data_IF_608929060519
#
_entry.id   IF_608929060519
#
_cell.length_a   1.000
_cell.length_b   1.000
_cell.length_c   1.000
_cell.angle_alpha   90.00
_cell.angle_beta   90.00
_cell.angle_gamma   90.00
#
_symmetry.space_group_name_H-M   'P 1'
#
loop_
_entity.id
_entity.type
_entity.pdbx_description
1 polymer ?
#
# COMPACT_ATOMS: atom_id res chain seq x y z
N UNK A 1 18.77 -43.78 -26.57
CA UNK A 1 17.64 -44.29 -26.11
C UNK A 1 16.34 -43.13 -25.35
N UNK A 2 15.48 -43.11 -26.12
CA UNK A 2 14.82 -42.03 -25.94
C UNK A 2 13.45 -42.54 -25.40
N UNK A 3 12.73 -42.30 -24.20
CA UNK A 3 10.99 -42.31 -23.83
C UNK A 3 10.58 -41.11 -23.12
N UNK A 4 9.83 -40.45 -23.56
CA UNK A 4 9.29 -38.93 -22.45
C UNK A 4 8.11 -39.32 -22.35
N UNK A 5 7.22 -39.27 -20.47
CA UNK A 5 6.45 -39.51 -20.59
C UNK A 5 5.69 -38.50 -19.19
N UNK A 6 5.02 -37.45 -19.44
CA UNK A 6 3.58 -37.12 -19.05
C UNK A 6 3.45 -36.48 -18.01
N UNK A 7 3.36 -35.24 -17.41
CA UNK A 7 2.39 -34.87 -16.84
C UNK A 7 0.70 -35.52 -16.92
N UNK A 8 0.22 -35.49 -15.54
CA UNK A 8 -1.23 -35.50 -15.43
C UNK A 8 -1.38 -34.74 -13.72
N UNK A 9 -2.23 -33.35 -14.34
CA UNK A 9 -3.82 -33.19 -13.43
C UNK A 9 -3.76 -33.25 -12.25
N UNK A 10 -4.20 -32.38 -11.22
CA UNK A 10 -5.91 -32.27 -10.58
C UNK A 10 -5.81 -31.42 -10.33
N UNK A 11 -6.44 -30.15 -10.59
CA UNK A 11 -8.11 -29.80 -10.51
C UNK A 11 -8.70 -29.06 -8.74
N UNK A 12 -9.32 -28.35 -8.54
CA UNK A 12 -10.68 -28.18 -7.93
C UNK A 12 -10.49 -26.50 -7.75
N UNK A 13 -11.75 -25.64 -8.03
CA UNK A 13 -12.97 -26.06 -8.40
C UNK A 13 -13.51 -24.72 -8.39
N UNK A 14 -14.66 -24.34 -8.87
CA UNK A 14 -15.71 -23.27 -9.19
C UNK A 14 -15.87 -21.92 -8.80
N UNK A 15 -16.64 -21.22 -9.90
CA UNK A 15 -17.70 -20.32 -9.38
C UNK A 15 -18.36 -20.02 -10.53
N UNK A 16 -19.69 -20.07 -10.49
CA UNK A 16 -20.99 -20.16 -11.43
C UNK A 16 -20.83 -18.93 -12.19
N UNK A 17 -22.00 -17.81 -12.58
CA UNK A 17 -22.40 -17.18 -12.71
C UNK A 17 -23.33 -16.80 -13.77
N UNK A 18 -24.48 -16.93 -13.97
CA UNK A 18 -25.82 -17.47 -14.69
C UNK A 18 -26.39 -16.12 -15.54
N UNK A 19 -26.55 -15.77 -16.78
CA UNK A 19 -27.90 -15.43 -16.95
C UNK A 19 -28.54 -14.62 -16.39
N UNK A 20 -28.20 -13.39 -16.95
CA UNK A 20 -29.75 -12.44 -17.03
C UNK A 20 -29.51 -11.79 -18.13
N UNK A 21 -31.05 -12.26 -18.74
CA UNK A 21 -31.41 -11.51 -20.43
C UNK A 21 -32.05 -9.98 -20.26
N UNK A 22 -32.45 -9.77 -21.71
CA UNK A 22 -33.46 -8.81 -21.55
C UNK A 22 -33.07 -7.57 -21.80
N UNK A 23 -32.63 -6.68 -22.94
CA UNK A 23 -33.79 -5.71 -24.12
C UNK A 23 -34.25 -4.98 -23.88
N UNK A 24 -34.61 -3.87 -24.08
CA UNK A 24 -35.38 -2.22 -24.26
C UNK A 24 -33.86 -1.81 -25.40
N UNK A 25 -33.95 -1.45 -26.13
CA UNK A 25 -35.32 -1.21 -27.71
C UNK A 25 -35.85 0.11 -27.54
N UNK A 26 -35.54 1.10 -27.92
CA UNK A 26 -36.03 2.27 -28.30
C UNK A 26 -35.31 2.61 -29.42
N UNK A 27 -35.72 2.64 -30.54
CA UNK A 27 -35.67 3.05 -32.20
C UNK A 27 -37.20 4.28 -32.14
N UNK A 28 -37.04 5.48 -32.55
CA UNK A 28 -37.80 6.15 -33.20
C UNK A 28 -37.23 6.93 -34.06
N UNK A 29 -37.44 7.24 -35.68
CA UNK A 29 -37.29 7.81 -36.59
C UNK A 29 -38.19 8.98 -36.37
N UNK A 30 -38.05 9.98 -37.25
CA UNK A 30 -38.36 10.93 -38.06
C UNK A 30 -39.28 12.42 -37.44
N UNK A 31 -39.18 13.67 -38.01
CA UNK A 31 -39.72 14.52 -38.25
C UNK A 31 -41.47 15.15 -37.91
N UNK A 32 -40.95 16.34 -37.67
CA UNK A 32 -42.03 17.27 -38.06
C UNK A 32 -41.32 18.47 -38.00
N UNK A 33 -41.11 18.96 -39.10
CA UNK A 33 -40.98 20.32 -39.68
C UNK A 33 -42.51 21.49 -38.83
N UNK A 34 -41.54 22.41 -37.97
CA UNK A 34 -42.68 24.07 -38.46
C UNK A 34 -41.90 25.11 -38.13
N UNK A 35 -41.76 25.56 -39.61
CA UNK A 35 -42.33 26.67 -39.83
C UNK A 35 -42.72 27.51 -38.74
N UNK A 36 -41.98 28.39 -37.81
CA UNK A 36 -42.65 29.52 -37.00
C UNK A 36 -41.73 31.12 -37.75
N UNK A 37 -42.97 31.65 -38.05
CA UNK A 37 -42.46 33.25 -38.48
C UNK A 37 -41.65 34.24 -37.74
N UNK A 38 -40.84 35.02 -37.87
CA UNK A 38 -39.90 35.90 -37.45
C UNK A 38 -41.43 36.90 -36.31
N UNK A 39 -40.30 37.02 -35.29
CA UNK A 39 -40.55 38.30 -34.73
C UNK A 39 -40.15 39.20 -34.52
N UNK A 40 -40.47 40.28 -34.35
CA UNK A 40 -39.40 41.26 -34.31
C UNK A 40 -38.65 41.69 -32.92
N UNK A 41 -37.20 41.42 -33.46
CA UNK A 41 -36.19 41.82 -32.98
C UNK A 41 -36.24 43.33 -32.16
N UNK A 42 -36.41 43.50 -30.71
CA UNK A 42 -36.26 44.19 -29.72
C UNK A 42 -34.70 44.86 -29.56
N UNK A 43 -33.77 45.82 -30.13
CA UNK A 43 -32.94 46.07 -29.47
C UNK A 43 -32.28 46.07 -28.00
N UNK A 44 -31.13 44.71 -28.16
CA UNK A 44 -30.33 44.43 -27.04
C UNK A 44 -29.82 45.88 -26.19
N UNK A 45 -30.49 45.20 -25.23
CA UNK A 45 -30.32 45.84 -23.68
C UNK A 45 -28.49 45.84 -23.74
N UNK A 46 -27.63 46.83 -23.23
CA UNK A 46 -26.53 46.72 -23.18
C UNK A 46 -26.15 46.09 -21.79
N UNK A 47 -25.98 44.97 -21.87
CA UNK A 47 -25.42 43.46 -20.93
C UNK A 47 -24.19 44.88 -20.66
N UNK A 48 -24.03 45.04 -19.49
CA UNK A 48 -23.09 45.72 -18.15
C UNK A 48 -22.05 44.76 -18.78
N UNK A 49 -20.63 44.86 -18.29
CA UNK A 49 -19.61 43.93 -18.30
C UNK A 49 -19.49 43.18 -16.96
N UNK A 50 -19.72 42.05 -17.49
CA UNK A 50 -19.73 40.82 -15.71
C UNK A 50 -18.35 41.30 -15.27
N UNK A 51 -18.34 41.97 -14.08
CA UNK A 51 -17.57 41.78 -13.15
C UNK A 51 -16.55 40.42 -12.93
N UNK A 52 -15.47 40.36 -13.42
CA UNK A 52 -15.04 39.18 -13.04
C UNK A 52 -15.19 38.88 -11.90
N UNK A 53 -15.47 37.95 -11.17
CA UNK A 53 -15.45 37.27 -9.53
C UNK A 53 -13.92 37.35 -9.72
N UNK A 54 -13.31 37.30 -8.56
CA UNK A 54 -12.18 37.33 -8.33
C UNK A 54 -11.64 35.44 -7.97
N UNK A 55 -11.11 34.96 -9.06
CA UNK A 55 -10.83 33.43 -8.82
C UNK A 55 -9.69 33.32 -7.53
N UNK A 56 -10.68 32.81 -6.44
CA UNK A 56 -10.05 32.58 -5.30
C UNK A 56 -9.08 31.22 -5.99
N UNK A 57 -7.99 31.40 -6.01
CA UNK A 57 -6.49 30.40 -5.91
C UNK A 57 -7.16 29.12 -5.02
N UNK A 58 -6.33 27.98 -5.96
CA UNK A 58 -6.63 26.65 -5.36
C UNK A 58 -5.79 27.09 -3.12
N UNK A 59 -6.67 26.86 -2.70
CA UNK A 59 -6.18 26.48 -1.15
C UNK A 59 -5.42 25.29 -1.20
N UNK A 60 -3.51 25.34 -0.35
CA UNK A 60 -2.88 24.49 0.11
C UNK A 60 -2.40 24.10 1.30
N UNK A 61 -2.87 23.27 1.96
CA UNK A 61 -2.32 22.66 3.17
C UNK A 61 -1.30 21.22 3.36
N UNK A 62 -0.54 21.70 4.57
CA UNK A 62 0.55 20.46 4.78
C UNK A 62 -0.02 20.10 5.97
N UNK A 63 -0.33 18.79 6.22
CA UNK A 63 -0.25 18.39 7.18
C UNK A 63 0.87 16.98 7.65
N UNK A 64 1.04 17.02 9.08
CA UNK A 64 1.93 16.66 9.32
C UNK A 64 1.59 15.43 10.43
N UNK A 65 1.48 14.23 9.87
CA UNK A 65 1.32 13.17 10.90
C UNK A 65 1.79 12.46 11.80
N UNK A 66 2.00 12.73 13.34
CA UNK A 66 2.66 11.68 13.96
C UNK A 66 1.79 10.34 13.60
N UNK A 67 2.89 9.01 14.02
CA UNK A 67 2.35 7.51 14.04
C UNK A 67 2.74 7.85 15.59
N UNK A 68 1.02 6.88 15.91
CA UNK A 68 0.86 6.75 17.27
C UNK A 68 1.38 5.02 17.32
N UNK A 69 2.52 4.66 18.23
CA UNK A 69 3.23 3.81 18.44
C UNK A 69 2.23 2.79 19.12
N UNK A 70 1.68 3.14 19.75
CA UNK A 70 0.31 2.36 20.54
C UNK A 70 -0.54 1.39 19.42
N UNK A 71 -0.82 2.67 18.94
CA UNK A 71 -1.92 1.70 17.73
C UNK A 71 -1.89 1.32 16.30
N UNK A 72 -0.51 1.41 16.34
CA UNK A 72 -0.03 1.13 15.07
C UNK A 72 1.49 -0.27 14.93
N UNK A 73 1.00 -1.19 14.22
CA UNK A 73 2.01 -2.07 14.19
C UNK A 73 2.12 -2.92 12.96
N UNK A 74 3.33 -3.30 12.87
CA UNK A 74 4.09 -3.51 11.60
C UNK A 74 4.10 -5.39 12.34
N UNK A 75 3.84 -6.41 10.80
CA UNK A 75 3.61 -8.08 11.01
C UNK A 75 5.13 -8.21 9.57
N UNK A 76 5.89 -9.02 10.20
CA UNK A 76 6.90 -9.91 9.77
C UNK A 76 6.78 -11.34 9.33
N UNK A 77 5.93 -11.54 8.13
CA UNK A 77 6.04 -12.94 7.95
C UNK A 77 7.25 -13.22 7.16
N UNK A 78 8.06 -13.94 7.95
CA UNK A 78 9.69 -14.90 7.05
C UNK A 78 9.23 -16.24 7.05
N UNK A 79 9.47 -16.23 5.37
CA UNK A 79 9.55 -17.96 4.93
C UNK A 79 11.14 -18.02 4.87
N UNK A 80 11.40 -19.32 5.35
CA UNK A 80 12.75 -19.83 5.43
C UNK A 80 12.94 -20.75 4.69
N UNK A 81 13.68 -21.08 3.22
CA UNK A 81 14.23 -22.53 2.90
C UNK A 81 15.52 -23.15 3.01
N UNK A 82 15.49 -23.59 3.70
CA UNK A 82 17.28 -23.77 3.79
C UNK A 82 18.20 -25.16 2.47
N UNK A 83 17.93 -24.69 1.29
CA UNK A 83 18.98 -25.07 0.00
C UNK A 83 19.80 -25.73 0.77
N UNK A 84 20.09 -27.36 0.38
CA UNK A 84 21.58 -27.77 0.94
C UNK A 84 20.75 -29.25 1.80
N UNK A 85 19.94 -29.31 2.76
CA UNK A 85 19.43 -30.00 3.98
C UNK A 85 18.18 -30.84 3.58
N UNK A 86 17.16 -30.47 2.25
CA UNK A 86 16.02 -30.83 1.69
C UNK A 86 14.85 -30.80 2.85
N UNK A 87 15.43 -30.00 3.75
CA UNK A 87 14.10 -30.06 4.65
C UNK A 87 13.03 -29.37 4.95
N UNK A 88 12.53 -28.57 3.79
CA UNK A 88 11.42 -28.19 3.62
C UNK A 88 11.16 -26.27 3.86
N UNK A 89 10.86 -26.02 3.31
CA UNK A 89 10.19 -24.71 3.91
C UNK A 89 9.42 -24.38 5.62
N UNK A 90 9.50 -23.51 6.08
CA UNK A 90 9.29 -23.17 7.10
C UNK A 90 8.66 -21.47 7.70
N UNK A 91 7.60 -21.10 7.89
CA UNK A 91 7.39 -19.87 8.06
C UNK A 91 7.27 -19.22 10.11
N UNK A 92 8.05 -18.34 9.82
CA UNK A 92 7.54 -17.75 11.04
C UNK A 92 7.05 -16.15 11.08
N UNK A 93 6.11 -15.83 11.95
CA UNK A 93 5.73 -14.59 11.96
C UNK A 93 5.79 -14.08 13.26
N UNK A 94 6.36 -12.68 13.26
CA UNK A 94 6.37 -11.65 14.65
C UNK A 94 5.93 -10.51 14.25
N UNK A 95 5.83 -9.49 15.52
CA UNK A 95 5.37 -8.44 15.32
C UNK A 95 5.76 -7.56 16.01
N UNK A 96 5.87 -6.05 15.70
CA UNK A 96 6.56 -4.70 16.24
C UNK A 96 5.54 -3.85 16.14
N UNK A 97 5.96 -2.77 17.23
CA UNK A 97 5.32 -1.42 16.81
C UNK A 97 5.96 -0.79 16.50
N UNK A 98 5.46 0.70 15.37
CA UNK A 98 6.14 1.30 14.71
C UNK A 98 6.15 2.87 15.00
N UNK A 99 6.77 3.66 14.72
CA UNK A 99 7.28 5.31 14.64
C UNK A 99 7.30 5.87 13.48
N UNK A 100 6.96 7.00 13.62
CA UNK A 100 7.61 7.97 12.46
C UNK A 100 6.52 8.74 11.97
N UNK A 101 6.44 9.45 11.05
CA UNK A 101 5.93 10.34 10.37
C UNK A 101 5.48 10.26 9.11
N UNK A 102 4.37 11.05 8.71
CA UNK A 102 3.62 11.08 7.14
C UNK A 102 3.31 12.33 6.71
N UNK A 103 4.00 13.02 5.79
CA UNK A 103 3.65 14.12 5.58
C UNK A 103 2.62 13.98 4.19
N UNK A 104 1.62 14.85 4.29
CA UNK A 104 0.18 15.38 3.43
C UNK A 104 -0.01 16.43 3.28
N UNK A 105 0.27 16.54 1.39
CA UNK A 105 -0.52 17.60 0.77
C UNK A 105 -1.46 17.59 0.43
N UNK A 106 -2.59 18.45 1.19
CA UNK A 106 -4.54 18.35 1.06
C UNK A 106 -4.41 19.62 0.26
N UNK A 107 -5.19 19.47 -0.72
CA UNK A 107 -5.19 20.51 -1.92
C UNK A 107 -6.66 21.24 -1.88
N UNK A 108 -7.12 21.99 -2.11
CA UNK A 108 -8.77 22.53 -1.92
C UNK A 108 -9.22 23.40 -3.27
N UNK A 109 -9.74 22.58 -4.05
CA UNK A 109 -9.91 23.62 -4.99
C UNK A 109 -11.41 24.36 -5.15
N UNK A 110 -11.22 25.88 -4.81
CA UNK A 110 -12.20 26.81 -4.03
C UNK A 110 -13.21 26.76 -5.46
N UNK A 111 -13.23 26.54 -7.08
CA UNK A 111 -13.75 26.64 -8.01
C UNK A 111 -15.14 25.19 -8.01
N UNK A 112 -14.65 24.02 -7.36
CA UNK A 112 -15.52 22.62 -7.88
C UNK A 112 -15.00 22.21 -6.52
N UNK A 113 -14.79 22.73 -5.22
CA UNK A 113 -15.08 22.13 -3.91
C UNK A 113 -14.38 20.84 -4.05
N UNK A 114 -14.00 20.77 -5.00
CA UNK A 114 -13.05 18.96 -4.59
C UNK A 114 -11.85 19.67 -4.37
N UNK A 115 -11.61 18.66 -2.58
CA UNK A 115 -10.50 18.12 -2.18
C UNK A 115 -9.60 17.17 -2.97
N UNK A 116 -8.60 17.26 -2.72
CA UNK A 116 -7.39 16.40 -3.08
C UNK A 116 -6.43 15.93 -1.95
N UNK A 117 -5.91 15.07 -1.76
CA UNK A 117 -4.45 14.39 -1.11
C UNK A 117 -3.37 13.43 -1.29
N UNK A 118 -2.49 14.17 -1.08
CA UNK A 118 -1.17 13.77 -1.94
C UNK A 118 -0.01 13.36 -1.02
N UNK A 119 0.54 12.29 -1.24
CA UNK A 119 1.62 11.86 0.21
C UNK A 119 3.18 12.49 -0.24
N UNK A 120 3.16 13.30 0.63
CA UNK A 120 4.69 13.91 0.07
C UNK A 120 5.98 13.34 0.48
N UNK A 121 5.81 12.79 2.41
CA UNK A 121 6.96 11.41 2.83
C UNK A 121 6.16 11.09 3.18
N UNK A 122 6.63 9.97 3.92
CA UNK A 122 6.29 8.24 5.12
C UNK A 122 7.60 8.48 5.40
N UNK A 123 7.80 7.98 6.55
CA UNK A 123 9.02 7.56 7.23
C UNK A 123 8.55 6.78 8.61
N UNK A 124 9.15 6.16 8.69
CA UNK A 124 7.95 4.31 9.27
C UNK A 124 9.49 3.50 9.84
N UNK A 125 10.30 3.53 11.18
CA UNK A 125 10.51 2.48 11.65
C UNK A 125 10.09 1.33 12.57
N UNK A 126 10.82 0.83 13.10
CA UNK A 126 10.33 -0.53 14.11
C UNK A 126 11.13 0.19 15.05
N UNK A 127 10.15 0.28 16.14
CA UNK A 127 10.13 0.42 17.60
C UNK A 127 10.71 -0.66 18.90
N UNK A 128 10.02 -1.83 18.46
CA UNK A 128 10.32 -3.26 19.08
C UNK A 128 11.25 -3.81 18.13
N UNK A 129 12.07 -4.93 18.56
CA UNK A 129 13.11 -5.73 17.57
C UNK A 129 11.43 -6.89 16.90
N UNK A 130 12.23 -7.60 16.11
CA UNK A 130 11.17 -8.77 15.84
C UNK A 130 11.98 -10.19 15.96
N UNK A 131 12.02 -11.35 16.34
CA UNK A 131 12.28 -12.33 16.52
C UNK A 131 11.87 -13.19 16.01
N UNK A 132 12.16 -14.14 14.99
CA UNK A 132 11.63 -15.07 14.24
C UNK A 132 12.71 -16.37 14.68
N UNK A 133 11.72 -17.59 14.73
CA UNK A 133 12.87 -18.78 15.10
C UNK A 133 12.03 -19.89 14.55
N UNK A 134 12.94 -20.89 13.82
CA UNK A 134 12.51 -22.00 12.90
C UNK A 134 13.12 -23.37 13.62
N UNK A 135 12.47 -24.70 13.55
CA UNK A 135 12.85 -24.89 13.81
C UNK A 135 12.77 -27.15 13.50
N UNK A 136 13.62 -27.35 13.12
CA UNK A 136 13.47 -29.04 12.37
C UNK A 136 13.99 -30.08 13.37
N UNK A 137 13.63 -29.79 14.47
CA UNK A 137 13.79 -31.09 15.23
C UNK A 137 15.30 -31.01 15.99
N UNK A 138 15.74 -31.75 17.05
CA UNK A 138 17.19 -31.83 18.02
C UNK A 138 18.08 -32.49 17.24
N UNK A 139 18.36 -32.91 16.13
CA UNK A 139 19.13 -33.45 15.52
C UNK A 139 19.35 -32.36 14.29
N UNK A 140 18.56 -31.90 13.72
CA UNK A 140 18.71 -31.17 12.66
C UNK A 140 19.42 -29.69 13.30
N UNK A 141 18.39 -28.94 14.25
CA UNK A 141 18.66 -28.08 14.52
C UNK A 141 17.62 -26.82 14.72
N UNK A 142 18.01 -25.56 14.67
CA UNK A 142 17.28 -24.46 14.46
C UNK A 142 17.88 -23.25 14.08
N UNK A 143 17.33 -22.25 12.81
CA UNK A 143 17.55 -20.71 12.99
C UNK A 143 17.02 -19.73 13.69
N UNK A 144 17.53 -19.22 13.95
CA UNK A 144 17.13 -17.51 14.44
C UNK A 144 17.60 -16.51 13.48
N UNK A 145 16.77 -15.81 13.43
CA UNK A 145 16.56 -14.45 13.08
C UNK A 145 16.06 -13.25 13.41
N UNK A 146 17.14 -12.36 13.58
CA UNK A 146 17.04 -11.12 14.67
C UNK A 146 16.59 -10.04 13.72
N UNK A 147 15.87 -9.32 13.90
CA UNK A 147 15.90 -7.79 13.40
C UNK A 147 15.49 -6.64 14.21
N UNK A 148 16.64 -5.84 14.78
CA UNK A 148 16.80 -5.49 16.09
C UNK A 148 15.81 -3.80 15.59
N UNK A 149 15.83 -3.35 17.07
CA UNK A 149 14.23 -1.91 16.91
C UNK A 149 15.34 -1.36 16.24
N UNK A 150 14.68 -0.32 15.44
CA UNK A 150 15.10 1.21 14.76
C UNK A 150 15.57 0.58 13.75
N UNK A 151 16.11 -0.24 13.37
CA UNK A 151 16.75 -0.88 11.92
C UNK A 151 16.20 -1.09 10.78
N UNK A 152 14.62 -1.50 10.52
CA UNK A 152 13.88 -1.16 9.60
C UNK A 152 13.24 0.18 9.46
N UNK A 153 13.36 0.50 8.41
CA UNK A 153 13.66 1.94 7.73
C UNK A 153 12.29 2.19 6.77
N UNK A 154 11.60 2.04 6.61
CA UNK A 154 10.77 2.47 4.67
C UNK A 154 10.28 3.90 5.22
N UNK A 155 10.75 4.53 3.81
CA UNK A 155 10.71 5.55 2.85
C UNK A 155 10.16 5.60 1.69
N UNK A 156 9.21 6.56 1.10
CA UNK A 156 9.00 6.62 -0.27
C UNK A 156 10.33 6.37 -1.09
N UNK A 157 9.67 5.71 -2.15
CA UNK A 157 10.43 5.68 -3.34
C UNK A 157 9.78 6.57 -4.20
N UNK A 158 8.78 6.59 -4.75
CA UNK A 158 8.17 6.97 -5.90
C UNK A 158 6.85 7.13 -5.18
N UNK A 159 6.16 8.46 -5.41
CA UNK A 159 4.72 8.52 -5.24
C UNK A 159 4.42 9.96 -5.55
N UNK A 160 3.54 10.21 -6.73
CA UNK A 160 3.80 11.05 -7.90
C UNK A 160 2.30 11.32 -8.25
N UNK A 161 1.15 10.61 -7.51
CA UNK A 161 -0.52 10.56 -7.66
C UNK A 161 -0.92 11.46 -6.07
N UNK A 162 -2.05 11.91 -6.84
CA UNK A 162 -2.84 12.95 -5.64
C UNK A 162 -4.60 11.86 -5.83
N UNK A 163 -4.98 11.74 -4.78
CA UNK A 163 -6.30 11.34 -4.81
C UNK A 163 -7.56 12.25 -4.18
N UNK A 164 -8.41 11.92 -4.81
CA UNK A 164 -9.52 12.68 -3.88
C UNK A 164 -9.86 12.36 -2.63
N UNK A 165 -10.13 13.07 -1.66
CA UNK A 165 -10.18 13.17 -0.63
C UNK A 165 -12.06 13.30 -0.37
N UNK A 166 -12.84 12.70 -0.18
CA UNK A 166 -13.84 13.43 0.18
C UNK A 166 -13.96 14.19 1.97
N UNK A 167 -14.74 14.60 2.43
CA UNK A 167 -14.74 15.13 3.52
C UNK A 167 -14.76 14.65 4.05
N UNK A 168 -13.68 13.94 5.02
CA UNK A 168 -13.82 12.82 6.26
C UNK A 168 -13.87 11.54 5.94
N UNK A 169 -13.44 11.24 4.88
CA UNK A 169 -13.58 10.31 3.84
C UNK A 169 -12.14 8.95 3.46
N UNK A 170 -12.42 8.33 2.65
CA UNK A 170 -11.46 7.09 2.06
C UNK A 170 -10.51 8.09 1.09
N UNK A 171 -9.42 7.20 1.04
CA UNK A 171 -8.40 7.63 0.02
C UNK A 171 -7.78 5.90 -0.60
N UNK A 172 -7.76 6.48 -1.99
CA UNK A 172 -6.44 5.36 -2.74
C UNK A 172 -5.73 6.05 -3.76
N UNK A 173 -4.08 5.97 -3.52
CA UNK A 173 -3.23 6.36 -4.48
C UNK A 173 -2.53 5.35 -4.93
N UNK A 174 -3.04 5.34 -5.51
CA UNK A 174 -1.89 4.09 -6.82
C UNK A 174 -0.59 4.20 -6.98
N UNK A 175 0.12 2.75 -7.38
CA UNK A 175 1.35 3.28 -8.26
C UNK A 175 2.43 3.69 -6.99
N UNK A 176 1.99 3.52 -5.72
CA UNK A 176 3.28 4.02 -4.73
C UNK A 176 4.34 2.42 -4.88
N UNK A 177 5.25 3.55 -4.31
CA UNK A 177 6.50 2.77 -4.08
C UNK A 177 7.17 3.31 -3.06
N UNK A 178 7.88 1.96 -2.23
CA UNK A 178 8.68 2.56 -1.37
C UNK A 178 10.12 1.89 -1.12
N UNK A 179 11.06 2.26 -0.50
CA UNK A 179 12.43 2.08 -0.27
C UNK A 179 12.06 1.19 1.91
N UNK A 180 12.48 0.18 1.17
CA UNK A 180 12.95 -0.40 2.79
C UNK A 180 14.15 -0.39 3.23
N UNK A 181 14.97 -0.02 4.16
CA UNK A 181 16.31 -0.05 4.39
C UNK A 181 15.90 -1.26 5.99
N UNK A 182 17.55 -1.86 5.87
CA UNK A 182 16.94 -2.67 7.19
C UNK A 182 18.28 -4.07 7.69
N UNK A 183 18.88 -4.38 8.48
CA UNK A 183 19.49 -5.67 8.74
C UNK A 183 18.99 -6.68 9.74
N UNK A 184 19.30 -8.04 9.05
CA UNK A 184 18.82 -8.96 10.42
C UNK A 184 20.28 -9.70 10.67
N UNK A 185 19.98 -10.52 11.92
CA UNK A 185 21.35 -11.06 12.22
C UNK A 185 20.67 -12.49 12.05
N UNK A 186 21.04 -13.31 11.55
CA UNK A 186 20.84 -15.08 11.16
C UNK A 186 21.57 -16.23 12.01
N UNK A 187 21.37 -16.95 12.52
CA UNK A 187 22.03 -17.90 13.42
C UNK A 187 21.46 -19.00 13.11
N UNK A 188 21.91 -20.13 12.62
CA UNK A 188 21.37 -21.26 12.70
C UNK A 188 22.40 -22.32 14.05
N UNK A 189 21.96 -23.02 14.63
CA UNK A 189 22.11 -23.94 15.72
C UNK A 189 21.79 -25.16 15.20
N UNK A 190 22.50 -26.25 16.27
CA UNK A 190 22.54 -27.87 15.43
C UNK A 190 23.23 -28.34 15.00
N UNK A 191 23.91 -29.84 14.17
CA UNK A 191 24.83 -30.14 14.34
C UNK A 191 25.01 -29.79 12.21
N UNK A 192 23.13 -29.74 11.64
CA UNK A 192 23.33 -29.68 10.08
C UNK A 192 23.30 -28.47 9.78
N UNK A 193 22.06 -27.60 10.63
CA UNK A 193 21.96 -25.65 10.57
C UNK A 193 23.04 -24.97 10.72
N UNK A 194 23.71 -25.07 11.57
CA UNK A 194 24.93 -24.14 12.02
C UNK A 194 26.06 -24.30 11.10
N UNK A 195 26.16 -25.41 10.19
CA UNK A 195 27.49 -25.65 9.69
C UNK A 195 26.73 -24.61 7.71
N UNK A 196 25.29 -24.78 7.53
CA UNK A 196 24.39 -24.48 6.40
C UNK A 196 24.33 -22.85 6.27
N UNK A 197 23.78 -22.46 7.77
CA UNK A 197 23.47 -21.46 7.96
C UNK A 197 24.81 -20.42 8.92
N UNK A 198 25.71 -20.56 8.64
CA UNK A 198 26.62 -19.32 9.57
C UNK A 198 25.86 -18.39 10.70
N UNK A 199 26.47 -17.70 11.84
CA UNK A 199 26.29 -16.56 12.15
C UNK A 199 26.63 -15.45 11.25
N UNK A 200 25.15 -14.63 11.13
CA UNK A 200 25.81 -13.35 9.83
C UNK A 200 24.84 -12.11 10.14
N UNK A 201 25.30 -10.98 9.62
CA UNK A 201 24.33 -9.86 9.52
C UNK A 201 23.77 -10.11 8.14
N UNK A 202 22.97 -9.84 7.78
CA UNK A 202 22.23 -10.22 6.92
C UNK A 202 21.28 -8.80 6.19
N UNK A 203 21.92 -8.31 4.89
CA UNK A 203 21.18 -6.63 4.21
C UNK A 203 19.71 -7.19 4.38
N UNK A 204 18.75 -6.51 4.90
CA UNK A 204 17.16 -6.40 4.38
C UNK A 204 17.01 -5.54 3.00
N UNK A 205 17.47 -4.80 2.89
CA UNK A 205 17.63 -3.49 1.94
C UNK A 205 17.07 -3.63 0.52
N UNK A 206 15.77 -3.44 0.11
CA UNK A 206 14.25 -3.37 -0.22
C UNK A 206 14.60 -1.63 -1.33
N UNK A 207 15.66 -1.50 -2.34
CA UNK A 207 15.62 -0.36 -3.08
C UNK A 207 14.51 -0.07 -3.72
N UNK A 208 13.57 -1.10 -3.72
CA UNK A 208 12.21 -0.45 -4.49
C UNK A 208 11.21 -1.80 -4.48
N UNK A 209 10.64 -1.39 -3.72
CA UNK A 209 9.41 -2.53 -3.35
C UNK A 209 8.27 -2.54 -4.83
N UNK A 210 7.65 -3.82 -4.32
CA UNK A 210 6.78 -3.96 -5.78
C UNK A 210 5.87 -2.89 -5.95
N UNK A 211 4.84 -2.49 -6.74
CA UNK A 211 3.82 -1.62 -6.28
C UNK A 211 2.85 -1.72 -5.58
N UNK A 212 2.69 -0.65 -5.19
CA UNK A 212 0.98 -0.79 -3.63
C UNK A 212 0.44 0.00 -3.98
N UNK A 213 -0.94 0.20 -3.87
CA UNK A 213 -2.05 0.85 -3.52
C UNK A 213 -2.31 1.34 -2.31
N UNK A 214 -1.58 2.16 -1.73
CA UNK A 214 -1.90 2.88 -0.99
C UNK A 214 -3.38 3.34 -0.17
N UNK A 215 -3.75 2.55 0.85
CA UNK A 215 -5.33 2.76 0.63
C UNK A 215 -5.39 3.20 2.29
N UNK A 216 -6.18 4.14 2.71
CA UNK A 216 -6.93 4.44 3.87
C UNK A 216 -7.93 5.61 4.51
N UNK A 217 -8.24 5.55 5.16
CA UNK A 217 -9.01 6.69 6.14
C UNK A 217 -8.76 8.09 6.80
N UNK A 218 -9.13 9.29 6.29
CA UNK A 218 -9.11 10.53 6.90
C UNK A 218 -10.13 11.14 7.66
N UNK A 219 -10.22 11.19 9.08
CA UNK A 219 -11.27 11.36 9.85
C UNK A 219 -10.69 12.82 11.07
N UNK A 220 -11.67 13.43 10.19
CA UNK A 220 -11.49 15.73 11.19
C UNK A 220 -12.32 15.41 12.15
N UNK A 221 -11.66 15.54 13.71
CA UNK A 221 -12.37 16.10 14.63
C UNK A 221 -11.95 17.20 15.35
N UNK A 222 -12.92 18.05 15.74
CA UNK A 222 -12.06 19.18 16.94
C UNK A 222 -11.02 19.39 16.79
N UNK A 223 -10.20 19.98 15.35
CA UNK A 223 -9.15 20.60 14.62
C UNK A 223 -8.29 19.51 14.87
N UNK A 224 -8.26 17.98 14.96
CA UNK A 224 -7.25 16.89 14.58
C UNK A 224 -7.83 15.91 14.05
N UNK A 225 -7.08 16.13 12.74
CA UNK A 225 -7.23 14.55 11.67
C UNK A 225 -6.49 13.67 12.16
N UNK A 226 -7.25 12.21 12.01
CA UNK A 226 -6.66 11.00 12.12
C UNK A 226 -6.85 10.04 11.10
N UNK A 227 -5.60 9.85 11.09
CA UNK A 227 -5.10 9.08 8.98
C UNK A 227 -5.10 7.53 9.64
N UNK A 228 -5.55 6.32 8.99
CA UNK A 228 -5.34 5.53 9.27
C UNK A 228 -5.46 4.51 7.95
N UNK A 229 -4.12 3.78 7.86
CA UNK A 229 -4.29 2.80 6.64
C UNK A 229 -3.76 1.40 6.86
N UNK A 230 -5.32 0.92 6.77
CA UNK A 230 -5.21 -0.72 7.17
C UNK A 230 -4.73 -1.26 6.40
N UNK A 231 -3.42 -2.44 6.95
CA UNK A 231 -2.52 -3.23 5.97
C UNK A 231 -2.14 -2.91 4.81
N UNK A 232 -1.10 -2.12 5.25
CA UNK A 232 -0.40 -1.36 4.03
C UNK A 232 0.97 -3.04 3.84
N UNK A 233 1.04 -3.41 2.61
CA UNK A 233 1.37 -4.20 2.56
C UNK A 233 2.79 -4.60 1.78
N UNK A 234 3.71 -4.55 2.27
CA UNK A 234 5.16 -4.38 1.07
C UNK A 234 5.83 -5.69 1.03
N UNK A 235 6.18 -6.56 0.02
CA UNK A 235 6.53 -7.99 -0.32
C UNK A 235 7.85 -8.02 -0.73
N UNK A 236 8.59 -8.84 -1.02
CA UNK A 236 10.30 -9.31 -1.42
C UNK A 236 10.91 -10.80 -0.92
N UNK A 237 11.77 -10.87 -1.87
CA UNK A 237 12.17 -12.62 -1.50
C UNK A 237 13.76 -11.99 -1.72
N UNK A 238 14.49 -12.43 -0.41
CA UNK A 238 15.99 -12.54 -0.47
C UNK A 238 16.78 -13.87 -1.06
N UNK A 239 17.60 -14.00 -1.63
CA UNK A 239 18.58 -15.27 -2.11
C UNK A 239 19.64 -15.11 -1.04
N UNK A 240 20.06 -15.79 0.07
CA UNK A 240 21.39 -16.30 0.77
C UNK A 240 21.90 -17.48 0.74
N UNK A 241 23.20 -17.39 -0.79
CA UNK A 241 23.24 -18.78 -0.62
C UNK A 241 22.81 -20.37 -1.19
N UNK A 242 21.58 -19.76 -1.80
CA UNK A 242 20.24 -20.16 -2.31
C UNK A 242 19.26 -20.91 -1.17
N UNK A 243 19.15 -20.20 -0.03
CA UNK A 243 18.06 -20.08 1.02
C UNK A 243 17.59 -19.12 0.44
N UNK A 244 16.69 -19.41 -0.19
CA UNK A 244 15.25 -18.24 0.12
C UNK A 244 14.69 -17.89 1.26
N UNK A 245 14.75 -16.06 1.75
CA UNK A 245 14.05 -15.48 2.59
C UNK A 245 13.14 -14.89 1.69
N UNK A 246 11.69 -15.33 1.81
CA UNK A 246 10.18 -14.58 1.59
C UNK A 246 9.88 -13.58 2.68
N UNK A 247 9.95 -12.19 2.47
CA UNK A 247 9.56 -11.53 3.09
C UNK A 247 8.22 -10.49 2.96
N UNK A 248 6.92 -10.73 3.46
CA UNK A 248 5.90 -9.77 3.55
C UNK A 248 5.97 -9.23 4.84
N UNK A 249 5.71 -7.35 4.87
CA UNK A 249 5.86 -6.69 5.66
C UNK A 249 4.76 -6.36 5.40
N UNK A 250 3.87 -6.38 6.81
CA UNK A 250 2.39 -5.84 6.97
C UNK A 250 2.12 -4.56 7.59
N UNK A 251 0.87 -3.55 7.86
CA UNK A 251 1.41 -2.44 8.71
C UNK A 251 0.27 -1.91 8.64
N UNK A 252 -0.27 -1.82 9.84
CA UNK A 252 -1.51 -1.02 10.43
C UNK A 252 -1.18 0.38 10.79
N UNK A 253 -1.36 1.66 10.19
CA UNK A 253 -0.79 2.55 10.83
C UNK A 253 -1.90 3.44 11.32
N UNK A 254 -2.24 3.88 12.56
CA UNK A 254 -2.46 4.94 13.26
C UNK A 254 -1.85 6.13 13.41
N UNK A 255 -1.88 7.69 12.84
CA UNK A 255 -1.53 8.90 13.12
C UNK A 255 -2.31 10.08 13.15
N UNK A 256 -2.37 10.94 13.72
CA UNK A 256 -2.48 12.20 13.87
C UNK A 256 -2.09 13.24 13.69
N UNK A 257 -2.57 14.09 13.38
CA UNK A 257 -2.01 15.77 12.94
C UNK A 257 -2.97 16.85 13.13
N UNK A 258 -2.81 18.02 14.10
CA UNK A 258 -3.49 18.93 14.39
C UNK A 258 -3.15 19.98 12.85
N UNK A 259 -4.89 20.51 12.63
CA UNK A 259 -4.87 21.12 11.24
C UNK A 259 -5.97 22.31 11.52
N UNK A 260 -5.09 22.96 11.06
CA UNK A 260 -5.80 24.52 11.54
C UNK A 260 -6.91 24.92 10.26
#
# INVERSE_FOLDING_TARGET
MKIPLTLPNTIFILLLSGILSSCGFWKNDDHVARLSSPVPELPPKPIAPAIPSPSKKPETQTWIFNIDEKRTTGVIDLSMDPKGAMLGSRLARDTAPLKGKITVLVTDNTKTGERRISIKDIRITNTGAYHMDYAWGALVGNITVDIPAGVINIKPNTITQSSRLEKAGPFAIPQCYFTVLGHSHVSGRGLVLSKAVPRRKVDLTMKKTQQVTLRGDIKISKGTATLHIPRAVLRDSFDFDGTKLGLLFTANITATATVK
#
